data_IF_235128663777
#
_entry.id   IF_235128663777
#
_cell.length_a   1.000
_cell.length_b   1.000
_cell.length_c   1.000
_cell.angle_alpha   90.00
_cell.angle_beta   90.00
_cell.angle_gamma   90.00
#
_symmetry.space_group_name_H-M   'P 1'
#
loop_
_entity.id
_entity.type
_entity.pdbx_description
1 polymer ?
#
# COMPACT_ATOMS: atom_id res chain seq x y z
N UNK A 1 40.23 -6.30 -33.24
CA UNK A 1 40.01 -5.55 -32.09
C UNK A 1 40.92 -5.36 -31.00
N UNK A 2 41.57 -4.09 -30.53
CA UNK A 2 42.25 -3.97 -29.48
C UNK A 2 41.80 -4.31 -27.99
N UNK A 3 42.63 -4.66 -27.16
CA UNK A 3 41.69 -4.94 -25.86
C UNK A 3 41.33 -3.14 -25.17
N UNK A 4 42.37 -2.73 -25.59
CA UNK A 4 41.25 -0.98 -25.15
C UNK A 4 40.07 -0.78 -26.24
N UNK A 5 39.93 -1.04 -26.77
CA UNK A 5 38.53 -1.15 -27.55
C UNK A 5 37.14 -1.98 -26.45
N UNK A 6 37.20 -3.42 -26.59
CA UNK A 6 36.82 -4.05 -25.48
C UNK A 6 36.69 -3.73 -23.78
N UNK A 7 37.94 -2.93 -23.38
CA UNK A 7 37.53 -2.66 -22.48
C UNK A 7 36.72 -0.67 -22.34
N UNK A 8 36.91 -0.07 -23.60
CA UNK A 8 36.08 0.61 -23.44
C UNK A 8 34.66 0.41 -24.07
N UNK A 9 34.23 -0.52 -24.37
CA UNK A 9 32.90 -0.76 -24.10
C UNK A 9 32.34 -1.76 -23.11
N UNK A 10 33.69 -2.17 -22.15
CA UNK A 10 33.19 -2.51 -21.02
C UNK A 10 32.85 -1.07 -20.03
N UNK A 11 33.92 0.07 -20.01
CA UNK A 11 33.66 0.52 -18.95
C UNK A 11 32.57 2.17 -19.77
N UNK A 12 32.13 2.15 -20.85
CA UNK A 12 31.14 2.55 -21.33
C UNK A 12 29.53 1.91 -20.84
N UNK A 13 29.44 1.04 -20.39
CA UNK A 13 28.50 0.21 -19.54
C UNK A 13 28.65 0.64 -18.46
N UNK A 14 29.64 0.45 -17.73
CA UNK A 14 29.49 1.17 -16.20
C UNK A 14 29.41 2.53 -15.83
N UNK A 15 29.37 3.64 -17.10
CA UNK A 15 29.17 5.09 -16.82
C UNK A 15 28.18 5.47 -16.67
N UNK A 16 26.66 5.02 -16.56
CA UNK A 16 25.80 5.56 -16.87
C UNK A 16 24.63 5.04 -16.03
N UNK A 17 24.52 4.29 -15.79
CA UNK A 17 23.30 4.13 -14.03
C UNK A 17 23.91 4.73 -12.79
N UNK A 18 23.26 5.95 -13.46
CA UNK A 18 22.27 6.53 -12.36
C UNK A 18 21.56 5.46 -11.40
N UNK A 19 22.06 5.31 -9.88
CA UNK A 19 21.29 4.59 -9.27
C UNK A 19 19.94 4.38 -9.45
N UNK A 20 19.26 3.32 -9.70
CA UNK A 20 17.94 3.16 -10.52
C UNK A 20 16.73 3.14 -9.34
N UNK A 21 17.69 3.13 -8.26
CA UNK A 21 16.80 3.31 -6.72
C UNK A 21 16.86 5.00 -6.16
N UNK A 22 17.60 5.62 -6.99
CA UNK A 22 18.31 7.14 -6.29
C UNK A 22 17.05 7.81 -6.34
N UNK A 23 16.01 8.10 -5.53
CA UNK A 23 14.92 9.29 -5.62
C UNK A 23 15.76 10.86 -5.40
N UNK A 24 16.40 11.01 -5.62
CA UNK A 24 16.89 12.30 -5.87
C UNK A 24 16.54 12.60 -7.41
N UNK A 25 16.61 11.60 -8.43
CA UNK A 25 16.16 11.79 -9.98
C UNK A 25 14.93 11.80 -9.78
N UNK A 26 14.43 13.20 -10.65
CA UNK A 26 13.31 13.42 -10.49
C UNK A 26 12.12 12.42 -11.64
N UNK A 27 13.01 11.58 -12.77
CA UNK A 27 12.02 10.85 -13.50
C UNK A 27 11.53 9.64 -12.84
N UNK A 28 12.72 8.85 -12.14
CA UNK A 28 12.14 7.63 -10.50
C UNK A 28 10.98 8.55 -10.16
N UNK A 29 11.01 9.46 -9.38
CA UNK A 29 9.94 10.61 -8.51
C UNK A 29 8.57 10.16 -9.69
N UNK A 30 8.53 10.77 -10.86
CA UNK A 30 7.67 10.56 -11.64
C UNK A 30 6.71 9.66 -11.76
N UNK A 31 7.78 8.47 -12.27
CA UNK A 31 7.20 7.12 -12.59
C UNK A 31 6.63 6.73 -11.33
N UNK A 32 7.12 6.23 -9.96
CA UNK A 32 6.48 6.05 -8.68
C UNK A 32 5.12 6.61 -8.78
N UNK A 33 4.97 8.17 -8.68
CA UNK A 33 3.70 8.87 -8.73
C UNK A 33 3.15 8.34 -9.60
N UNK A 34 3.11 8.45 -11.44
CA UNK A 34 2.94 7.84 -12.02
C UNK A 34 1.62 6.48 -11.75
N UNK A 35 2.88 5.31 -11.54
CA UNK A 35 1.75 4.39 -10.64
C UNK A 35 0.84 4.27 -9.82
N UNK A 36 1.13 5.57 -8.87
CA UNK A 36 0.58 5.20 -7.72
C UNK A 36 -0.63 6.31 -8.26
N UNK A 37 -0.73 7.09 -8.79
CA UNK A 37 -1.95 7.31 -9.70
C UNK A 37 -2.96 6.97 -10.08
N UNK A 38 -2.62 6.04 -10.75
CA UNK A 38 -3.16 5.00 -11.87
C UNK A 38 -3.80 3.98 -10.54
N UNK A 39 -2.98 3.33 -9.56
CA UNK A 39 -3.34 2.76 -8.56
C UNK A 39 -4.48 3.28 -7.79
N UNK A 40 -4.60 4.96 -7.59
CA UNK A 40 -5.82 5.49 -7.02
C UNK A 40 -6.61 5.82 -7.78
N UNK A 41 -6.35 5.65 -9.23
CA UNK A 41 -7.88 5.89 -10.19
C UNK A 41 -8.57 4.77 -10.24
N UNK A 42 -7.77 3.48 -9.98
CA UNK A 42 -9.01 2.01 -10.25
C UNK A 42 -8.94 1.91 -8.68
N UNK A 43 -8.08 1.96 -7.44
CA UNK A 43 -8.80 1.52 -6.11
C UNK A 43 -10.29 2.81 -6.29
N UNK A 44 -10.32 4.11 -6.92
CA UNK A 44 -11.75 4.80 -6.73
C UNK A 44 -12.58 4.14 -6.96
N UNK A 45 -12.62 3.49 -8.22
CA UNK A 45 -13.59 3.10 -8.74
C UNK A 45 -13.72 1.81 -8.60
N UNK A 46 -13.05 1.34 -7.59
CA UNK A 46 -13.27 -0.22 -7.16
C UNK A 46 -14.37 -0.05 -5.87
N UNK A 47 -13.88 0.98 -4.96
CA UNK A 47 -14.87 1.86 -4.08
C UNK A 47 -16.56 1.98 -4.43
N UNK A 48 -15.98 2.79 -5.57
CA UNK A 48 -17.34 3.66 -5.46
C UNK A 48 -17.91 2.37 -6.48
N UNK A 49 -17.83 1.00 -7.19
CA UNK A 49 -18.66 0.10 -7.33
C UNK A 49 -18.96 -0.61 -6.03
N UNK A 50 -18.68 -1.04 -5.09
CA UNK A 50 -18.72 -1.78 -3.44
C UNK A 50 -19.98 -1.08 -3.29
N UNK A 51 -21.09 -2.31 -3.17
CA UNK A 51 -22.54 -2.31 -2.88
C UNK A 51 -23.11 -3.67 -2.97
N UNK A 52 -23.78 -3.50 -1.97
CA UNK A 52 -24.99 -5.19 -1.75
C UNK A 52 -25.04 -5.70 -2.79
N UNK A 53 -24.97 -6.60 -3.16
CA UNK A 53 -25.37 -7.69 -4.15
C UNK A 53 -24.08 -7.66 -5.60
N UNK A 54 -23.37 -6.87 -5.63
CA UNK A 54 -22.19 -6.78 -6.29
C UNK A 54 -21.41 -8.27 -6.50
N UNK A 55 -20.84 -8.90 -7.40
CA UNK A 55 -19.98 -10.18 -7.13
C UNK A 55 -18.52 -9.24 -7.06
N UNK A 56 -17.82 -10.01 -6.10
CA UNK A 56 -16.18 -9.69 -5.49
C UNK A 56 -15.46 -9.99 -6.96
N UNK A 57 -15.61 -10.97 -7.88
CA UNK A 57 -14.79 -11.33 -8.89
C UNK A 57 -15.11 -9.94 -10.14
N UNK A 58 -16.52 -8.74 -10.16
CA UNK A 58 -17.01 -8.37 -11.02
C UNK A 58 -16.12 -7.11 -10.25
N UNK A 59 -15.39 -6.49 -9.23
CA UNK A 59 -14.96 -5.14 -8.43
C UNK A 59 -13.14 -6.22 -8.77
N UNK A 60 -12.76 -7.06 -8.86
CA UNK A 60 -11.69 -7.40 -8.92
C UNK A 60 -11.32 -7.15 -10.73
N UNK A 61 -12.59 -7.14 -11.52
CA UNK A 61 -12.53 -7.11 -12.94
C UNK A 61 -12.05 -5.14 -13.11
N UNK A 62 -13.44 -4.77 -12.75
CA UNK A 62 -13.44 -3.22 -11.96
C UNK A 62 -11.39 -2.51 -12.33
N UNK A 63 -11.08 -3.11 -11.29
CA UNK A 63 -9.76 -2.56 -10.77
C UNK A 63 -8.53 -2.91 -11.66
N UNK A 64 -8.49 -4.39 -12.32
CA UNK A 64 -7.54 -4.72 -13.12
C UNK A 64 -7.72 -4.20 -14.74
N UNK A 65 -9.04 -4.11 -14.78
CA UNK A 65 -9.46 -3.16 -16.07
C UNK A 65 -8.78 -1.48 -16.04
N UNK A 66 -9.57 -1.04 -15.34
CA UNK A 66 -9.16 0.36 -14.74
C UNK A 66 -7.05 0.51 -15.10
N UNK A 67 -6.75 -0.47 -14.51
CA UNK A 67 -5.20 -0.37 -14.22
C UNK A 67 -4.53 -0.11 -15.84
N UNK A 68 -5.10 -1.60 -16.44
CA UNK A 68 -4.49 -1.12 -17.87
C UNK A 68 -5.19 -0.21 -18.83
N UNK A 69 -5.82 0.41 -18.90
CA UNK A 69 -6.77 1.02 -19.58
C UNK A 69 -6.26 2.51 -19.51
N UNK A 70 -5.64 2.68 -18.00
CA UNK A 70 -4.78 4.05 -17.49
C UNK A 70 -3.43 4.05 -18.05
N UNK A 71 -3.01 3.01 -17.82
CA UNK A 71 -1.67 2.23 -18.37
C UNK A 71 -1.37 2.51 -19.78
N UNK A 72 -2.02 1.92 -20.67
CA UNK A 72 -2.18 1.87 -21.87
C UNK A 72 -2.35 3.58 -22.40
N UNK A 73 -2.57 4.66 -22.09
CA UNK A 73 -2.71 5.92 -21.94
C UNK A 73 -1.04 6.83 -22.23
N UNK A 74 -0.58 6.08 -21.06
CA UNK A 74 0.62 6.57 -20.96
C UNK A 74 1.79 6.39 -21.29
N UNK A 75 3.33 6.50 -21.07
CA UNK A 75 4.32 6.76 -21.78
C UNK A 75 4.60 4.85 -23.24
N UNK A 76 3.58 5.84 -24.44
CA UNK A 76 3.53 5.31 -25.61
C UNK A 76 4.41 5.50 -26.57
N UNK A 77 5.84 6.54 -26.50
CA UNK A 77 6.99 6.52 -26.98
C UNK A 77 7.85 6.04 -26.64
N UNK A 78 9.27 5.66 -27.01
CA UNK A 78 9.93 4.94 -26.48
C UNK A 78 10.93 6.14 -25.75
N UNK A 79 11.44 5.48 -24.40
CA UNK A 79 12.59 6.13 -24.12
C UNK A 79 13.64 5.63 -23.99
N UNK A 80 14.97 6.69 -24.39
CA UNK A 80 16.21 6.00 -24.14
C UNK A 80 16.31 4.93 -24.89
N UNK A 81 15.27 4.98 -26.15
CA UNK A 81 15.68 3.79 -27.11
C UNK A 81 14.45 2.24 -26.94
N UNK A 82 13.91 2.50 -25.68
CA UNK A 82 13.32 1.29 -25.25
C UNK A 82 12.17 1.54 -24.93
N UNK A 83 11.03 0.25 -25.18
CA UNK A 83 9.79 0.64 -24.85
C UNK A 83 9.73 0.31 -23.50
N UNK A 84 9.11 1.18 -22.31
CA UNK A 84 8.64 1.24 -21.22
C UNK A 84 7.56 0.53 -20.93
N UNK A 85 8.14 -0.91 -20.02
CA UNK A 85 7.60 -2.13 -19.40
C UNK A 85 6.21 -1.17 -18.06
N UNK A 86 4.80 -1.61 -18.37
CA UNK A 86 4.01 -0.37 -17.44
C UNK A 86 2.80 -1.50 -17.34
N UNK A 87 1.89 -1.37 -16.31
CA UNK A 87 0.90 -2.81 -16.08
C UNK A 87 0.38 -2.85 -14.91
N UNK A 88 -0.13 -3.83 -14.86
CA UNK A 88 -0.22 -4.47 -13.24
C UNK A 88 0.56 -4.79 -12.52
N UNK A 89 0.92 -4.17 -11.35
CA UNK A 89 1.86 -4.75 -10.39
C UNK A 89 1.45 -5.65 -9.31
N UNK A 90 0.10 -5.35 -9.17
CA UNK A 90 -0.56 -6.35 -7.92
C UNK A 90 -2.32 -6.40 -8.29
N UNK A 91 -2.51 -7.96 -8.74
CA UNK A 91 -3.93 -7.78 -9.27
C UNK A 91 -4.79 -7.71 -8.52
N UNK A 92 -6.00 -7.00 -8.59
CA UNK A 92 -7.33 -6.54 -7.63
C UNK A 92 -7.61 -7.82 -6.83
N UNK A 93 -7.61 -7.39 -5.68
CA UNK A 93 -8.32 -8.70 -4.60
C UNK A 93 -8.61 -8.29 -3.87
N UNK A 94 -10.33 -8.26 -3.51
CA UNK A 94 -11.06 -8.02 -2.24
C UNK A 94 -12.05 -9.09 -1.52
N UNK A 95 -11.25 -8.16 -0.20
CA UNK A 95 -11.40 -9.57 0.39
C UNK A 95 -12.67 -8.89 2.07
N UNK A 96 -13.71 -9.58 2.07
CA UNK A 96 -14.97 -9.36 3.13
C UNK A 96 -14.70 -9.79 4.55
N UNK A 97 -14.83 -9.28 5.40
CA UNK A 97 -15.13 -9.48 6.98
C UNK A 97 -14.28 -10.01 7.15
N UNK A 98 -13.95 -11.06 7.76
CA UNK A 98 -12.37 -12.10 8.26
C UNK A 98 -11.56 -12.53 7.14
N UNK A 99 -11.78 -12.42 5.91
CA UNK A 99 -10.59 -12.77 5.21
C UNK A 99 -9.94 -11.29 5.16
N UNK A 100 -8.25 -11.56 5.18
CA UNK A 100 -7.41 -10.96 5.48
C UNK A 100 -7.18 -10.19 3.72
N UNK A 101 -6.55 -10.53 3.26
CA UNK A 101 -5.79 -10.05 1.88
C UNK A 101 -6.03 -11.33 1.07
N UNK A 102 -5.62 -11.19 -0.41
CA UNK A 102 -5.41 -11.70 -1.51
C UNK A 102 -6.49 -12.52 -2.42
N UNK A 103 -7.88 -12.16 -1.71
CA UNK A 103 -9.38 -12.80 -2.34
C UNK A 103 -9.40 -12.25 -3.71
N UNK A 104 -8.93 -12.99 -4.52
CA UNK A 104 -9.95 -12.67 -6.02
C UNK A 104 -10.43 -13.83 -6.84
N UNK A 105 -11.57 -14.56 -6.70
CA UNK A 105 -12.37 -15.44 -7.12
C UNK A 105 -11.95 -15.51 -8.60
N UNK A 106 -12.40 -16.71 -8.83
CA UNK A 106 -12.58 -17.43 -10.52
C UNK A 106 -13.70 -17.17 -11.05
N UNK A 107 -14.75 -17.31 -9.93
CA UNK A 107 -15.93 -17.25 -10.28
C UNK A 107 -16.87 -16.19 -9.35
N UNK A 108 -18.34 -16.48 -9.27
CA UNK A 108 -19.24 -15.37 -8.65
C UNK A 108 -20.03 -15.63 -7.16
N UNK A 109 -18.89 -16.74 -6.78
CA UNK A 109 -19.30 -17.29 -5.42
C UNK A 109 -19.65 -16.65 -4.28
N UNK A 110 -19.14 -15.29 -3.97
CA UNK A 110 -19.12 -13.91 -3.27
C UNK A 110 -19.87 -13.10 -3.46
N UNK A 111 -20.64 -12.89 -2.74
CA UNK A 111 -21.09 -11.35 -3.26
C UNK A 111 -21.19 -10.16 -1.76
N UNK A 112 -21.38 -8.80 -2.23
CA UNK A 112 -20.82 -7.78 -0.96
C UNK A 112 -22.27 -8.02 -0.29
N UNK A 113 -22.28 -8.05 0.97
CA UNK A 113 -23.43 -7.81 1.26
C UNK A 113 -23.73 -6.18 2.17
N UNK A 114 -24.81 -5.89 2.62
CA UNK A 114 -24.91 -4.50 3.85
C UNK A 114 -24.33 -4.85 5.41
N UNK A 115 -23.69 -4.14 5.25
CA UNK A 115 -22.90 -4.24 6.65
C UNK A 115 -21.47 -5.03 7.23
N UNK A 116 -21.26 -5.29 5.62
CA UNK A 116 -19.70 -6.00 5.26
C UNK A 116 -18.66 -4.90 5.60
N UNK A 117 -17.69 -5.16 5.92
CA UNK A 117 -15.79 -4.73 5.94
C UNK A 117 -15.27 -5.13 4.95
N UNK A 118 -15.40 -4.22 3.70
CA UNK A 118 -14.73 -4.94 2.36
C UNK A 118 -13.23 -4.15 2.48
N UNK A 119 -12.38 -4.57 2.00
CA UNK A 119 -10.62 -4.65 2.09
C UNK A 119 -10.53 -4.44 0.42
N UNK A 120 -10.23 -3.65 -0.16
CA UNK A 120 -9.46 -3.45 -1.60
C UNK A 120 -7.79 -3.27 -1.55
N UNK A 121 -7.24 -4.51 -2.15
CA UNK A 121 -5.83 -4.18 -2.14
C UNK A 121 -5.34 -4.50 -4.33
N UNK A 122 -4.75 -3.91 -4.68
CA UNK A 122 -4.23 -3.27 -6.04
C UNK A 122 -3.00 -2.57 -6.21
N UNK A 123 -1.99 -2.81 -7.23
CA UNK A 123 -1.09 -2.06 -7.62
C UNK A 123 -0.79 -2.22 -9.03
N UNK A 124 0.10 -1.04 -9.63
CA UNK A 124 0.54 -0.86 -10.57
C UNK A 124 1.90 -0.03 -10.78
N UNK A 125 2.26 -0.44 -12.18
CA UNK A 125 4.02 -0.26 -12.19
C UNK A 125 4.03 0.51 -13.58
N UNK A 126 4.93 1.65 -13.22
CA UNK A 126 5.87 2.25 -14.57
C UNK A 126 7.08 2.29 -14.79
N UNK A 127 8.09 1.34 -15.32
CA UNK A 127 9.43 0.89 -15.46
C UNK A 127 9.62 0.11 -14.39
N UNK A 128 9.16 -0.57 -13.77
CA UNK A 128 9.35 -1.61 -13.15
C UNK A 128 8.87 -0.72 -11.49
N UNK A 129 8.89 0.55 -10.81
CA UNK A 129 8.30 1.55 -10.10
C UNK A 129 6.98 1.52 -10.10
N UNK A 130 6.63 1.04 -8.12
CA UNK A 130 5.18 0.28 -7.97
C UNK A 130 4.68 1.30 -7.48
N UNK A 131 3.66 1.47 -7.33
CA UNK A 131 2.58 2.19 -6.63
C UNK A 131 1.51 1.07 -6.43
N UNK A 132 1.56 1.30 -4.90
CA UNK A 132 0.81 -0.17 -4.14
C UNK A 132 -0.27 0.81 -3.02
N UNK A 133 -1.22 -0.15 -3.35
CA UNK A 133 -2.13 0.40 -2.66
C UNK A 133 -3.42 -0.73 -1.75
N UNK A 134 -4.05 -0.57 -0.61
CA UNK A 134 -4.98 -1.00 0.00
C UNK A 134 -5.84 -0.17 1.15
N UNK A 135 -7.13 -0.28 0.96
CA UNK A 135 -8.23 -0.07 1.53
C UNK A 135 -9.41 -0.01 1.90
N UNK A 136 -9.91 -0.18 3.71
CA UNK A 136 -10.79 -0.81 4.08
C UNK A 136 -11.82 0.17 3.99
N UNK A 137 -13.32 -0.30 3.44
CA UNK A 137 -14.56 0.51 3.88
C UNK A 137 -15.53 -0.42 4.38
N UNK A 138 -16.85 -0.13 4.74
CA UNK A 138 -17.71 -0.21 5.23
C UNK A 138 -19.06 -0.25 4.90
N UNK A 139 -19.68 -1.28 3.85
CA UNK A 139 -20.68 -1.12 3.11
C UNK A 139 -22.26 -0.50 4.20
N UNK A 140 -22.72 0.86 4.37
CA UNK A 140 -23.63 1.00 4.93
C UNK A 140 -23.69 2.45 5.10
N UNK A 141 -24.58 2.99 6.13
CA UNK A 141 -24.33 4.60 6.60
C UNK A 141 -23.29 4.38 7.53
N UNK A 142 -23.49 4.15 8.31
CA UNK A 142 -22.37 3.89 9.89
C UNK A 142 -22.34 2.80 10.42
N UNK A 143 -21.36 2.73 10.68
CA UNK A 143 -20.65 1.28 11.73
C UNK A 143 -20.42 1.51 13.14
N UNK A 144 -20.66 0.51 13.94
CA UNK A 144 -20.32 0.60 15.43
C UNK A 144 -19.97 -0.35 16.08
N UNK A 145 -19.43 -0.68 16.94
CA UNK A 145 -18.68 -1.96 17.67
C UNK A 145 -16.91 -2.22 17.07
N UNK A 146 -17.06 -3.66 17.77
CA UNK A 146 -15.84 -3.51 17.01
C UNK A 146 -15.13 -3.33 15.48
N UNK A 147 -15.70 -3.31 14.37
CA UNK A 147 -15.79 -2.58 13.06
C UNK A 147 -15.15 -1.43 13.40
N UNK A 148 -16.00 -0.80 13.74
CA UNK A 148 -15.92 0.76 14.18
C UNK A 148 -14.69 1.20 15.06
N UNK A 149 -13.93 0.29 15.97
CA UNK A 149 -12.97 0.51 16.69
C UNK A 149 -11.88 -0.29 15.70
N UNK A 150 -11.91 -1.35 14.88
CA UNK A 150 -10.57 -1.94 14.19
C UNK A 150 -10.36 -0.61 12.73
N UNK A 151 -11.35 -0.16 12.25
CA UNK A 151 -11.04 1.37 11.12
C UNK A 151 -10.65 2.15 11.63
N UNK A 152 -11.17 2.33 12.38
CA UNK A 152 -10.19 4.08 12.96
C UNK A 152 -9.18 3.81 13.88
N UNK A 153 -8.40 2.62 14.43
CA UNK A 153 -7.25 2.07 15.15
C UNK A 153 -6.48 1.93 13.51
N UNK A 154 -6.90 1.43 12.66
CA UNK A 154 -6.24 1.15 11.43
C UNK A 154 -5.96 2.09 10.96
N UNK A 155 -6.51 2.86 10.37
CA UNK A 155 -6.12 4.69 9.99
C UNK A 155 -5.28 5.79 10.67
N UNK A 156 -5.48 5.34 12.12
CA UNK A 156 -4.85 5.99 12.61
C UNK A 156 -3.53 5.77 12.94
N UNK A 157 -3.40 4.34 13.19
CA UNK A 157 -2.04 3.41 12.89
C UNK A 157 -1.26 4.05 11.75
N UNK A 158 -1.71 4.12 10.99
CA UNK A 158 -1.19 4.35 9.54
C UNK A 158 -0.66 5.82 9.61
N UNK A 159 -1.46 6.55 10.11
CA UNK A 159 -1.64 8.56 9.95
C UNK A 159 0.04 8.74 10.48
N UNK A 160 -0.67 8.11 12.14
CA UNK A 160 0.87 7.80 12.87
C UNK A 160 2.25 7.19 12.55
N UNK A 161 1.92 6.10 12.06
CA UNK A 161 3.21 5.47 11.50
C UNK A 161 3.71 6.78 10.43
N UNK A 162 3.07 7.44 9.45
CA UNK A 162 3.60 8.20 8.36
C UNK A 162 4.01 9.25 8.82
N UNK A 163 3.77 9.79 10.21
CA UNK A 163 4.60 10.68 10.65
C UNK A 163 5.88 10.27 11.30
N UNK A 164 5.63 9.09 11.84
CA UNK A 164 7.26 8.52 12.57
C UNK A 164 8.34 8.36 11.34
N UNK A 165 7.98 7.57 10.26
CA UNK A 165 8.13 7.15 9.10
C UNK A 165 9.16 8.28 8.12
N UNK A 166 10.50 8.33 9.17
CA UNK A 166 11.71 9.48 8.17
C UNK A 166 12.91 9.06 8.45
N UNK A 167 13.78 8.99 7.72
CA UNK A 167 15.09 8.81 7.57
C UNK A 167 16.04 8.96 9.24
N UNK A 168 16.56 7.79 9.36
CA UNK A 168 17.60 7.95 10.59
C UNK A 168 16.83 6.90 11.86
N UNK A 169 15.17 7.25 11.42
CA UNK A 169 14.52 6.16 12.67
C UNK A 169 14.53 4.87 12.17
N UNK A 170 14.42 4.43 13.33
CA UNK A 170 14.05 2.57 13.37
C UNK A 170 13.13 2.15 12.83
N UNK A 171 12.98 1.34 12.62
CA UNK A 171 11.83 0.63 11.77
C UNK A 171 10.64 0.22 13.13
N UNK A 172 11.62 -0.16 14.29
CA UNK A 172 10.79 -0.74 15.68
C UNK A 172 10.24 0.67 16.17
N UNK A 173 10.76 1.55 16.18
CA UNK A 173 9.67 2.98 16.47
C UNK A 173 8.29 3.07 16.04
N UNK A 174 8.51 2.78 14.37
CA UNK A 174 7.39 3.04 13.76
C UNK A 174 6.52 1.97 14.30
N UNK A 175 6.98 0.50 14.42
CA UNK A 175 5.99 -0.36 14.93
C UNK A 175 5.65 -0.22 16.47
N UNK A 176 6.02 0.19 17.06
CA UNK A 176 5.68 0.54 18.61
C UNK A 176 5.05 1.49 18.39
N UNK A 177 5.14 2.40 17.66
CA UNK A 177 3.83 3.83 17.47
C UNK A 177 2.61 2.88 16.74
N UNK A 178 2.61 1.94 15.94
CA UNK A 178 1.49 1.41 15.71
C UNK A 178 0.45 0.21 16.80
N UNK A 179 1.70 0.08 17.10
CA UNK A 179 1.39 -1.06 18.48
C UNK A 179 -0.01 -0.15 19.57
N UNK A 180 1.01 1.24 20.42
CA UNK A 180 0.21 1.37 20.72
C UNK A 180 -0.84 2.15 20.42
N UNK A 181 -1.05 2.35 19.41
CA UNK A 181 -2.31 3.01 18.68
C UNK A 181 -3.37 1.84 18.19
N UNK A 182 -3.03 0.76 18.21
CA UNK A 182 -3.89 -0.30 18.58
C UNK A 182 -4.21 -0.53 19.35
N UNK A 183 -3.46 -0.41 20.53
CA UNK A 183 -4.03 -1.15 21.83
C UNK A 183 -5.02 -0.04 22.67
N UNK A 184 -5.16 1.10 21.83
CA UNK A 184 -5.73 1.97 23.02
C UNK A 184 -7.06 1.76 22.16
N UNK A 185 -7.53 1.00 20.95
CA UNK A 185 -8.76 0.71 20.44
C UNK A 185 -9.10 -1.28 20.75
N UNK A 186 -8.44 -1.94 21.53
CA UNK A 186 -8.04 -3.13 21.82
C UNK A 186 -7.79 -4.09 20.61
N UNK A 187 -6.89 -3.51 19.24
CA UNK A 187 -7.00 -4.25 17.87
C UNK A 187 -5.43 -4.85 18.46
N UNK A 188 -4.98 -5.78 17.54
CA UNK A 188 -3.98 -6.20 17.54
C UNK A 188 -3.36 -6.08 15.96
N UNK A 189 -2.04 -5.83 15.33
CA UNK A 189 -1.40 -6.09 14.22
C UNK A 189 -1.42 -7.52 14.09
N UNK A 190 -1.68 -7.95 12.87
CA UNK A 190 -1.74 -9.17 12.24
C UNK A 190 -0.06 -9.63 11.79
N UNK A 191 0.53 -10.52 12.60
CA UNK A 191 2.00 -11.07 12.09
C UNK A 191 1.80 -11.63 10.62
N UNK A 192 3.20 -11.75 10.21
CA UNK A 192 2.83 -12.10 8.75
C UNK A 192 2.68 -10.97 7.65
N UNK A 193 2.49 -9.40 7.71
CA UNK A 193 2.31 -8.92 7.14
C UNK A 193 3.27 -7.42 7.16
N UNK A 194 3.98 -7.38 6.05
CA UNK A 194 4.83 -6.79 6.46
C UNK A 194 5.13 -5.42 5.25
N UNK A 195 5.44 -4.28 5.91
CA UNK A 195 6.02 -2.93 5.08
C UNK A 195 7.40 -3.50 4.12
N UNK A 196 7.23 -3.36 2.84
CA UNK A 196 8.13 -3.86 1.83
C UNK A 196 8.88 -2.46 1.64
N UNK A 197 10.49 -2.29 1.91
CA UNK A 197 11.44 -1.64 0.45
C UNK A 197 11.01 -1.54 -0.99
N UNK A 198 10.38 -0.88 -1.46
CA UNK A 198 10.05 -0.71 -3.02
C UNK A 198 11.59 -0.51 -4.14
N UNK A 199 11.82 -1.10 -4.91
CA UNK A 199 13.16 -1.19 -5.64
C UNK A 199 12.24 -1.26 -6.66
N UNK A 200 12.89 -0.97 -8.14
CA UNK A 200 12.23 -1.10 -9.40
C UNK A 200 12.33 -2.47 -9.95
N UNK A 201 11.54 -2.94 -9.85
CA UNK A 201 10.84 -4.07 -10.40
C UNK A 201 11.10 -5.62 -8.98
N UNK A 202 10.87 -4.64 -7.60
CA UNK A 202 11.10 -5.58 -6.28
C UNK A 202 9.39 -4.82 -5.60
N UNK A 203 8.65 -5.48 -5.42
CA UNK A 203 7.33 -5.48 -4.79
C UNK A 203 7.96 -5.76 -3.48
N UNK A 204 8.82 -6.64 -2.93
CA UNK A 204 8.80 -7.27 -1.70
C UNK A 204 10.09 -7.49 -1.19
N UNK A 205 11.25 -5.87 -1.02
CA UNK A 205 12.55 -5.54 -0.99
C UNK A 205 12.87 -6.89 0.46
N UNK A 206 13.94 -6.99 0.24
CA UNK A 206 15.01 -7.88 1.71
C UNK A 206 14.97 -6.75 2.87
N UNK A 207 14.55 -5.51 3.03
CA UNK A 207 14.30 -4.56 3.89
C UNK A 207 12.96 -4.42 3.98
N UNK A 208 12.55 -5.18 5.10
CA UNK A 208 11.06 -4.99 5.36
C UNK A 208 10.70 -4.49 6.77
N UNK A 209 9.60 -4.28 7.36
CA UNK A 209 9.47 -4.62 8.82
C UNK A 209 7.70 -4.59 8.89
N UNK A 210 7.64 -5.35 10.25
CA UNK A 210 6.05 -5.61 10.83
C UNK A 210 5.03 -4.53 11.51
N UNK A 211 4.52 -4.29 11.62
CA UNK A 211 3.43 -3.21 12.15
C UNK A 211 3.51 -3.83 13.73
N UNK A 212 3.92 -5.08 13.95
CA UNK A 212 4.14 -5.68 15.49
C UNK A 212 5.66 -5.56 16.03
N UNK A 213 5.55 -5.57 17.28
CA UNK A 213 7.79 -5.62 17.42
C UNK A 213 7.53 -6.98 19.09
N UNK A 214 5.93 -7.76 19.10
CA UNK A 214 6.26 -9.02 19.48
C UNK A 214 7.12 -10.32 18.50
N UNK A 215 7.94 -11.05 19.84
CA UNK A 215 8.88 -11.43 19.21
C UNK A 215 8.55 -13.03 18.24
N UNK A 216 7.32 -12.75 18.08
CA UNK A 216 6.89 -14.31 17.51
C UNK A 216 7.14 -13.72 16.04
N UNK A 217 7.06 -12.56 15.71
CA UNK A 217 7.18 -11.29 14.38
C UNK A 217 8.58 -11.40 14.64
N UNK A 218 9.43 -12.23 13.46
CA UNK A 218 11.23 -12.64 13.38
C UNK A 218 11.88 -11.49 12.58
N UNK A 219 11.35 -10.39 12.59
CA UNK A 219 11.77 -9.26 12.02
C UNK A 219 13.04 -8.53 12.68
N UNK A 220 14.11 -8.27 11.95
CA UNK A 220 15.01 -7.53 12.61
C UNK A 220 15.03 -6.21 11.81
N UNK A 221 14.84 -5.11 13.00
CA UNK A 221 15.11 -3.40 13.05
C UNK A 221 15.50 -3.07 11.68
N UNK A 222 15.37 -2.21 10.73
CA UNK A 222 15.82 -1.47 10.20
C UNK A 222 15.97 0.03 10.50
N UNK A 223 17.29 0.94 9.43
CA UNK A 223 16.80 2.19 9.62
C UNK A 223 16.74 2.51 8.83
N UNK A 224 15.75 3.60 8.31
CA UNK A 224 15.08 4.32 7.46
C UNK A 224 16.23 4.87 6.78
N UNK A 225 16.58 4.98 5.24
CA UNK A 225 17.42 5.75 5.07
C UNK A 225 16.84 6.72 4.02
N UNK A 226 17.85 7.75 3.49
CA UNK A 226 17.41 8.67 2.49
C UNK A 226 17.26 8.47 1.09
N UNK A 227 16.45 8.80 0.33
CA UNK A 227 16.23 8.14 -1.17
C UNK A 227 15.59 6.98 -0.98
N UNK A 228 14.75 6.67 -0.18
CA UNK A 228 14.27 5.17 0.00
C UNK A 228 12.91 5.14 -0.65
N UNK A 229 12.00 4.33 -1.02
CA UNK A 229 10.47 4.33 -1.29
C UNK A 229 10.06 2.72 -0.20
N UNK A 230 9.03 2.62 0.54
CA UNK A 230 8.37 1.51 0.86
C UNK A 230 7.14 1.69 0.69
N UNK A 231 6.41 0.32 1.24
CA UNK A 231 4.90 0.50 1.24
C UNK A 231 4.33 0.08 2.48
N UNK A 232 4.50 0.84 3.31
CA UNK A 232 3.77 0.91 4.54
C UNK A 232 2.33 0.59 4.36
N UNK A 233 2.25 -0.55 5.24
CA UNK A 233 1.22 -1.39 5.33
C UNK A 233 0.82 -1.87 6.28
N UNK A 234 -0.57 -1.82 7.00
CA UNK A 234 -0.87 -2.10 8.61
C UNK A 234 -2.32 -2.55 8.38
N UNK A 235 -2.08 -3.99 9.19
CA UNK A 235 -3.55 -4.71 8.86
C UNK A 235 -3.32 -4.89 10.06
N UNK A 236 -4.61 -4.49 10.81
CA UNK A 236 -4.95 -4.62 12.21
C UNK A 236 -6.25 -5.85 12.21
N UNK A 237 -6.20 -6.17 13.33
CA UNK A 237 -7.29 -6.90 13.96
C UNK A 237 -8.06 -6.77 15.18
N UNK A 238 -9.29 -7.53 15.33
CA UNK A 238 -9.86 -6.79 16.71
C UNK A 238 -10.00 -8.43 17.84
N UNK A 239 -9.46 -9.07 17.02
CA UNK A 239 -9.04 -10.75 17.54
C UNK A 239 -7.73 -11.06 17.40
N UNK A 240 -7.07 -12.45 17.69
CA UNK A 240 -6.01 -12.65 17.49
C UNK A 240 -4.99 -11.86 16.61
N UNK A 241 -3.87 -12.44 16.78
CA UNK A 241 -2.88 -11.41 15.73
C UNK A 241 -2.15 -12.40 15.01
N UNK A 242 -2.61 -13.84 14.84
CA UNK A 242 -2.35 -14.97 13.98
C UNK A 242 -3.12 -15.65 13.02
N UNK A 243 -2.94 -15.15 11.73
CA UNK A 243 -3.56 -15.43 10.34
C UNK A 243 -4.11 -17.24 10.81
N UNK A 244 -5.37 -17.65 10.07
CA UNK A 244 -5.90 -18.96 9.61
C UNK A 244 -5.32 -19.43 8.31
N UNK A 245 -5.40 -20.52 8.35
CA UNK A 245 -5.70 -21.10 6.72
C UNK A 245 -6.84 -21.30 6.23
N UNK A 246 -7.18 -21.15 4.78
CA UNK A 246 -8.63 -20.83 4.62
C UNK A 246 -8.69 -22.03 3.34
N UNK A 247 -9.50 -22.63 3.17
CA UNK A 247 -9.62 -23.44 2.30
C UNK A 247 -10.13 -23.39 0.99
N UNK A 248 -10.04 -21.31 0.64
CA UNK A 248 -10.40 -21.31 -0.72
C UNK A 248 -9.09 -21.41 -1.43
N UNK A 249 -9.05 -21.21 -2.91
CA UNK A 249 -8.32 -21.62 -3.70
C UNK A 249 -7.45 -20.37 -3.95
N UNK A 250 -6.06 -20.41 -4.17
CA UNK A 250 -5.38 -19.86 -4.40
C UNK A 250 -5.20 -19.17 -6.00
N UNK A 251 -5.31 -18.08 -6.43
CA UNK A 251 -5.43 -17.92 -7.52
C UNK A 251 -4.41 -16.45 -8.38
N UNK A 252 -3.71 -15.68 -6.90
CA UNK A 252 -2.47 -14.72 -6.77
C UNK A 252 -1.33 -15.60 -6.98
N UNK A 253 -0.79 -15.30 -7.68
CA UNK A 253 1.02 -16.07 -8.02
C UNK A 253 2.05 -15.23 -8.51
N UNK A 254 3.07 -15.36 -7.50
CA UNK A 254 4.42 -14.96 -8.09
C UNK A 254 5.49 -15.23 -8.74
N UNK A 255 6.39 -14.77 -9.34
CA UNK A 255 7.34 -15.42 -9.63
C UNK A 255 8.77 -15.62 -8.92
N UNK A 256 9.38 -16.87 -8.10
CA UNK A 256 10.79 -16.90 -7.59
C UNK A 256 11.83 -16.33 -8.38
N UNK A 257 12.38 -15.84 -8.21
CA UNK A 257 13.44 -15.13 -8.89
C UNK A 257 14.76 -15.44 -8.45
N UNK A 258 14.81 -16.38 -7.15
CA UNK A 258 15.77 -16.79 -6.90
C UNK A 258 15.98 -18.16 -7.17
N UNK A 259 14.63 -19.11 -7.62
CA UNK A 259 15.24 -20.07 -7.97
C UNK A 259 14.78 -20.83 -9.53
N UNK A 260 16.18 -21.56 -10.00
CA UNK A 260 15.83 -21.74 -11.63
C UNK A 260 15.56 -23.14 -12.06
N UNK A 261 14.71 -23.82 -12.72
CA UNK A 261 14.44 -24.92 -12.96
C UNK A 261 13.86 -24.92 -14.42
N UNK A 262 14.25 -25.66 -15.33
CA UNK A 262 13.58 -26.00 -16.37
C UNK A 262 13.02 -27.19 -16.72
N UNK A 263 11.42 -26.58 -16.67
CA UNK A 263 10.46 -27.90 -16.46
C UNK A 263 10.61 -28.88 -17.46
N UNK A 264 10.03 -30.39 -17.38
CA UNK A 264 10.21 -30.97 -17.66
C UNK A 264 8.87 -31.08 -19.23
N UNK A 265 7.92 -30.92 -18.61
CA UNK A 265 6.70 -30.68 -19.76
C UNK A 265 6.56 -29.36 -20.87
N UNK A 266 6.50 -30.03 -21.79
CA UNK A 266 6.20 -28.70 -22.90
C UNK A 266 5.41 -28.07 -22.85
N UNK A 267 4.13 -28.25 -22.25
CA UNK A 267 3.02 -27.37 -21.58
C UNK A 267 3.64 -26.72 -20.13
N UNK A 268 4.44 -27.06 -18.86
CA UNK A 268 4.87 -26.27 -17.87
C UNK A 268 5.98 -25.28 -18.59
N UNK A 269 6.95 -25.55 -20.01
CA UNK A 269 8.11 -24.53 -20.35
C UNK A 269 6.95 -23.62 -20.96
N UNK A 270 5.72 -23.51 -21.89
CA UNK A 270 4.93 -22.83 -22.47
C UNK A 270 4.07 -22.06 -21.51
N UNK A 271 3.83 -22.17 -20.31
CA UNK A 271 2.98 -21.48 -19.52
C UNK A 271 4.06 -20.41 -18.72
N UNK A 272 5.23 -21.18 -18.01
CA UNK A 272 6.70 -20.29 -18.12
C UNK A 272 7.00 -18.88 -18.19
N UNK A 273 7.06 -19.77 -19.80
CA UNK A 273 7.19 -18.52 -20.52
C UNK A 273 6.02 -17.64 -20.69
N UNK A 274 5.09 -17.49 -20.66
CA UNK A 274 3.79 -16.71 -20.75
C UNK A 274 4.15 -15.76 -19.04
N UNK A 275 4.54 -16.72 -18.15
CA UNK A 275 4.49 -15.90 -16.70
C UNK A 275 5.92 -14.79 -17.44
N UNK A 276 6.85 -15.18 -17.49
CA UNK A 276 7.51 -14.80 -17.55
C UNK A 276 7.77 -13.04 -18.32
N UNK A 277 7.15 -13.74 -19.61
CA UNK A 277 6.76 -12.39 -20.70
C UNK A 277 5.98 -11.73 -20.45
N UNK A 278 5.10 -11.41 -19.62
CA UNK A 278 3.63 -10.70 -18.88
C UNK A 278 3.80 -10.68 -17.28
N UNK A 279 4.57 -11.12 -16.74
CA UNK A 279 4.46 -10.81 -15.19
C UNK A 279 5.86 -11.29 -14.71
N UNK A 280 7.51 -10.77 -15.41
CA UNK A 280 8.28 -11.17 -15.20
C UNK A 280 8.94 -11.72 -13.60
N UNK A 281 8.46 -10.57 -12.91
CA UNK A 281 8.45 -10.39 -11.14
C UNK A 281 7.71 -9.97 -10.63
N UNK A 282 6.31 -9.47 -11.02
CA UNK A 282 5.18 -9.17 -10.16
C UNK A 282 4.24 -9.99 -10.19
N UNK A 283 3.37 -10.01 -9.11
CA UNK A 283 2.12 -11.01 -9.16
C UNK A 283 1.10 -11.14 -10.02
N UNK A 284 0.77 -11.96 -10.25
CA UNK A 284 -0.23 -11.93 -11.40
C UNK A 284 -1.83 -12.97 -10.99
N UNK A 285 -2.25 -12.88 -11.70
CA UNK A 285 -3.64 -13.97 -11.21
C UNK A 285 -3.75 -14.82 -12.67
N UNK A 286 -4.42 -15.56 -12.24
CA UNK A 286 -4.74 -17.11 -12.89
C UNK A 286 -5.59 -16.89 -14.06
N UNK A 287 -6.44 -15.81 -14.11
CA UNK A 287 -7.62 -15.50 -15.32
C UNK A 287 -6.60 -14.63 -16.44
N UNK A 288 -5.46 -14.54 -15.92
CA UNK A 288 -4.41 -13.68 -17.18
C UNK A 288 -3.26 -14.68 -18.19
N UNK A 289 -4.09 -16.38 -18.16
CA UNK A 289 -4.12 -17.03 -19.05
C UNK A 289 -5.14 -17.64 -20.06
N UNK A 290 -5.06 -17.79 -21.23
CA UNK A 290 -6.35 -18.49 -21.94
C UNK A 290 -6.54 -19.81 -22.14
N UNK A 291 -4.93 -20.63 -22.46
CA UNK A 291 -4.76 -21.92 -22.18
C UNK A 291 -4.74 -22.34 -20.81
N UNK A 292 -6.21 -23.16 -20.84
CA UNK A 292 -6.49 -23.70 -19.42
C UNK A 292 -5.50 -25.35 -19.09
N UNK A 293 -5.43 -25.77 -19.75
CA UNK A 293 -4.42 -27.28 -20.46
C UNK A 293 -2.73 -26.88 -19.64
N UNK A 294 -2.09 -25.73 -20.08
CA UNK A 294 -1.41 -25.28 -19.84
C UNK A 294 -1.08 -24.47 -18.77
N UNK A 295 -1.90 -23.97 -18.41
CA UNK A 295 -1.97 -23.22 -16.81
C UNK A 295 -2.30 -24.63 -16.15
N UNK A 296 -3.21 -25.68 -16.01
CA UNK A 296 -3.44 -26.80 -14.79
C UNK A 296 -1.72 -27.11 -14.91
N UNK A 297 -1.69 -27.76 -16.46
CA UNK A 297 -0.32 -28.62 -15.74
C UNK A 297 0.95 -28.06 -15.32
N UNK A 298 1.18 -26.49 -16.15
CA UNK A 298 2.42 -25.60 -16.13
C UNK A 298 2.33 -25.20 -14.01
N UNK A 299 1.15 -24.80 -13.93
CA UNK A 299 1.03 -24.24 -12.51
C UNK A 299 1.59 -25.07 -11.46
N UNK A 300 0.46 -26.84 -11.54
CA UNK A 300 1.17 -27.57 -10.42
C UNK A 300 2.70 -27.76 -10.75
N UNK A 301 3.30 -27.68 -11.96
CA UNK A 301 4.51 -28.38 -12.04
C UNK A 301 5.65 -27.24 -11.27
N UNK A 302 5.62 -26.27 -11.88
CA UNK A 302 5.62 -24.88 -11.11
C UNK A 302 6.12 -24.95 -10.04
N UNK A 303 5.06 -24.98 -9.41
CA UNK A 303 4.92 -24.75 -7.49
C UNK A 303 5.93 -25.88 -7.27
N UNK A 304 5.96 -27.55 -7.96
CA UNK A 304 6.57 -28.47 -7.20
C UNK A 304 8.41 -27.90 -7.12
N UNK A 305 8.38 -27.56 -8.12
CA UNK A 305 9.70 -26.58 -8.28
C UNK A 305 9.81 -25.33 -7.60
N UNK A 306 9.07 -24.72 -6.74
CA UNK A 306 9.00 -23.53 -6.31
C UNK A 306 9.50 -22.83 -7.12
N UNK A 307 9.36 -22.53 -8.43
CA UNK A 307 9.47 -21.15 -9.08
C UNK A 307 8.13 -20.59 -9.09
N UNK A 308 7.39 -20.84 -8.48
CA UNK A 308 6.56 -19.73 -8.25
C UNK A 308 6.09 -19.60 -6.80
N UNK A 309 5.86 -18.31 -6.05
CA UNK A 309 5.19 -18.20 -4.82
C UNK A 309 3.80 -17.99 -5.20
N UNK A 310 2.42 -18.54 -3.85
CA UNK A 310 1.74 -18.58 -3.84
C UNK A 310 1.20 -17.45 -2.74
N UNK A 311 0.33 -16.53 -3.22
CA UNK A 311 -0.45 -15.27 -2.01
C UNK A 311 -1.42 -16.55 -1.45
N UNK A 312 -1.72 -16.89 -0.31
CA UNK A 312 -2.62 -17.49 0.17
C UNK A 312 -3.52 -16.66 0.54
N UNK A 313 -4.46 -16.88 0.32
CA UNK A 313 -5.84 -16.61 1.26
C UNK A 313 -5.91 -16.99 2.99
N UNK A 314 -5.79 -15.86 3.43
CA UNK A 314 -6.12 -16.04 5.15
C UNK A 314 -6.81 -15.51 5.87
N UNK A 315 -7.44 -15.96 6.81
CA UNK A 315 -8.72 -15.47 7.48
C UNK A 315 -8.22 -15.12 8.96
N UNK A 316 -9.11 -13.97 9.85
CA UNK A 316 -9.29 -14.30 11.15
C UNK A 316 -10.06 -15.57 11.65
N UNK A 317 -10.39 -15.45 12.90
CA UNK A 317 -11.46 -16.00 13.20
C UNK A 317 -12.88 -15.78 13.06
N UNK A 318 -13.79 -16.75 12.89
CA UNK A 318 -15.45 -16.00 12.67
C UNK A 318 -15.82 -15.25 13.85
N UNK A 319 -16.18 -14.13 13.02
CA UNK A 319 -17.03 -12.92 13.46
C UNK A 319 -15.51 -11.86 14.52
N UNK A 320 -14.33 -12.00 14.56
CA UNK A 320 -13.46 -11.28 14.21
C UNK A 320 -13.39 -10.34 12.90
N UNK A 321 -12.93 -8.51 13.15
CA UNK A 321 -12.80 -7.90 11.77
C UNK A 321 -11.69 -7.38 11.83
N UNK A 322 -11.14 -7.53 10.16
CA UNK A 322 -9.80 -6.98 9.90
C UNK A 322 -10.11 -5.59 9.12
N UNK A 323 -8.86 -4.78 9.66
CA UNK A 323 -8.94 -3.75 8.81
C UNK A 323 -7.32 -3.46 7.96
N UNK A 324 -7.09 -2.94 6.40
CA UNK A 324 -5.78 -2.97 6.04
C UNK A 324 -6.19 -1.72 5.61
N UNK A 325 -5.19 -0.99 6.07
CA UNK A 325 -4.54 0.05 4.92
C UNK A 325 -2.82 0.08 4.42
N UNK A 326 -2.78 0.29 3.24
CA UNK A 326 -1.52 0.36 2.61
C UNK A 326 -1.33 1.72 1.52
N UNK A 327 0.43 2.27 1.72
CA UNK A 327 0.41 3.51 1.38
C UNK A 327 1.89 3.18 0.48
N UNK A 328 2.19 3.47 -1.00
CA UNK A 328 3.16 4.38 -1.24
C UNK A 328 4.10 5.00 -0.52
N UNK A 329 4.82 5.17 0.16
CA UNK A 329 5.93 6.59 0.60
C UNK A 329 6.99 6.66 -0.07
N UNK A 330 7.96 7.76 0.12
CA UNK A 330 8.92 7.94 -0.39
C UNK A 330 9.65 8.50 0.53
N UNK A 331 10.95 8.48 0.86
CA UNK A 331 11.36 9.29 1.45
C UNK A 331 12.51 9.79 0.98
N UNK A 332 12.18 11.27 0.70
CA UNK A 332 13.15 12.02 -0.21
C UNK A 332 14.08 12.76 0.73
N UNK A 333 14.98 13.63 0.44
CA UNK A 333 15.62 14.26 1.14
C UNK A 333 15.09 15.66 1.74
N UNK A 334 13.74 16.27 0.98
CA UNK A 334 12.70 16.99 1.39
C UNK A 334 11.62 16.47 2.69
N UNK A 335 11.59 15.54 3.21
CA UNK A 335 11.09 14.95 3.78
C UNK A 335 10.40 13.47 2.90
N UNK A 336 9.01 13.20 3.89
CA UNK A 336 8.45 11.78 3.96
C UNK A 336 7.22 12.34 2.96
N UNK A 337 7.10 11.38 2.03
CA UNK A 337 6.11 12.07 0.75
C UNK A 337 4.80 10.76 0.79
N UNK A 338 3.67 10.34 1.59
CA UNK A 338 3.14 9.37 0.73
C UNK A 338 1.84 10.04 -0.67
N UNK A 339 2.15 8.97 -1.07
CA UNK A 339 1.90 8.99 -2.96
C UNK A 339 0.68 8.37 -3.71
N UNK A 340 0.39 7.25 -3.00
CA UNK A 340 -0.60 6.68 -2.88
C UNK A 340 -1.54 6.19 -1.99
N UNK A 341 -2.75 5.77 -1.89
CA UNK A 341 -3.81 5.69 -0.42
C UNK A 341 -4.74 7.21 -1.16
N UNK A 342 -6.12 6.82 -0.98
CA UNK A 342 -7.06 7.69 -0.32
C UNK A 342 -7.54 7.88 1.06
N UNK A 343 -7.80 8.96 1.05
CA UNK A 343 -8.84 9.69 2.47
C UNK A 343 -9.69 8.62 3.21
N UNK A 344 -9.86 8.03 4.26
CA UNK A 344 -10.71 7.38 4.64
C UNK A 344 -11.90 8.26 4.64
N UNK A 345 -12.81 8.82 3.66
CA UNK A 345 -13.93 9.53 3.93
C UNK A 345 -15.17 9.18 5.24
N UNK A 346 -14.97 7.85 5.65
CA UNK A 346 -15.99 7.09 5.90
C UNK A 346 -15.54 7.32 7.80
N UNK A 347 -14.95 7.82 7.99
CA UNK A 347 -13.83 7.60 9.18
C UNK A 347 -14.59 7.95 10.91
N UNK A 348 -15.68 9.77 10.31
CA UNK A 348 -16.11 10.15 11.15
C UNK A 348 -17.79 9.45 10.93
N UNK A 349 -18.18 8.11 10.35
CA UNK A 349 -19.24 7.69 10.32
C UNK A 349 -18.74 6.22 11.10
N UNK A 350 -17.58 5.93 11.47
CA UNK A 350 -17.04 4.89 12.55
C UNK A 350 -17.23 5.03 13.67
N UNK A 351 -18.84 4.63 14.84
CA UNK A 351 -19.32 5.01 15.89
C UNK A 351 -18.03 3.96 16.69
N UNK A 352 -17.08 4.58 17.22
CA UNK A 352 -16.59 3.95 18.16
C UNK A 352 -16.64 4.39 19.16
N UNK A 353 -16.74 3.95 20.61
CA UNK A 353 -16.54 4.22 22.13
C UNK A 353 -15.20 4.57 22.44
N UNK A 354 -14.13 4.05 21.25
CA UNK A 354 -13.12 4.04 22.03
C UNK A 354 -12.23 5.27 20.97
N UNK A 355 -10.95 5.88 21.97
CA UNK A 355 -10.31 7.05 21.28
C UNK A 355 -9.08 7.13 21.66
N UNK A 356 -8.41 7.55 21.16
CA UNK A 356 -6.29 7.74 21.53
C UNK A 356 -6.45 8.35 22.76
N UNK A 357 -5.84 8.11 23.93
CA UNK A 357 -6.12 9.28 24.86
C UNK A 357 -4.59 9.09 25.07
N UNK A 358 -3.71 8.90 24.97
CA UNK A 358 -2.19 9.22 24.96
C UNK A 358 -1.91 10.02 24.89
N UNK A 359 -1.63 11.52 25.01
CA UNK A 359 -0.93 12.60 24.66
C UNK A 359 0.04 12.68 23.89
N UNK A 360 1.29 11.87 24.04
CA UNK A 360 2.51 11.72 23.06
C UNK A 360 2.27 11.51 21.22
N UNK A 361 0.77 10.45 21.42
CA UNK A 361 -0.03 10.48 20.18
C UNK A 361 -0.57 11.22 19.51
N UNK A 362 -1.90 12.02 20.91
CA UNK A 362 -2.35 12.83 20.40
C UNK A 362 -1.52 13.73 19.44
N UNK A 363 -0.42 14.15 20.38
CA UNK A 363 0.75 15.72 19.83
C UNK A 363 0.92 15.21 18.47
N UNK A 364 1.41 13.57 18.31
CA UNK A 364 1.88 12.93 16.68
C UNK A 364 1.09 13.18 15.76
N UNK A 365 -0.12 12.54 15.90
CA UNK A 365 -1.62 12.50 15.11
C UNK A 365 -2.02 14.33 14.76
N UNK A 366 -1.60 15.31 15.69
CA UNK A 366 -2.30 17.06 15.83
C UNK A 366 -1.01 17.74 14.73
N UNK A 367 0.39 16.62 14.32
CA UNK A 367 1.31 17.46 13.57
C UNK A 367 0.97 17.18 11.78
N UNK A 368 0.12 18.39 11.36
CA UNK A 368 -0.42 18.11 9.91
C UNK A 368 0.68 18.09 9.29
N UNK A 369 0.62 16.99 8.09
CA UNK A 369 1.17 16.70 6.93
C UNK A 369 0.15 17.93 6.00
N UNK A 370 1.42 18.66 5.12
CA UNK A 370 0.86 20.04 4.73
C UNK A 370 -0.68 19.46 3.31
N UNK A 371 -1.12 20.36 3.52
CA UNK A 371 -2.15 20.10 2.41
C UNK A 371 -3.57 19.16 2.36
N UNK A 372 -4.67 19.21 3.56
CA UNK A 372 -6.26 19.18 3.68
C UNK A 372 -6.37 18.92 5.22
N UNK A 373 -5.80 19.23 6.28
CA UNK A 373 -6.19 19.31 7.37
C UNK A 373 -6.34 20.69 8.18
N UNK A 374 -7.14 21.17 7.72
CA UNK A 374 -7.09 22.47 8.52
C UNK A 374 -8.92 22.75 8.49
N UNK A 375 -9.08 22.03 8.96
CA UNK A 375 -10.98 21.81 9.78
C UNK A 375 -10.98 21.13 11.23
N UNK A 376 -10.66 20.14 11.31
CA UNK A 376 -10.67 19.04 12.32
C UNK A 376 -10.09 18.91 13.63
N UNK A 377 -9.73 19.93 14.11
CA UNK A 377 -8.95 20.02 15.39
C UNK A 377 -9.42 21.83 16.28
N UNK A 378 -10.08 22.26 15.33
CA UNK A 378 -10.82 23.31 16.51
C UNK A 378 -12.21 23.34 16.87
N UNK A 379 -13.00 22.96 17.68
CA UNK A 379 -14.25 23.59 18.51
C UNK A 379 -13.46 23.98 19.71
N UNK A 380 -12.53 23.26 20.61
CA UNK A 380 -11.91 23.43 21.81
C UNK A 380 -11.16 24.68 22.29
N UNK A 381 -11.09 25.74 21.54
CA UNK A 381 -9.94 26.86 21.17
C UNK A 381 -10.35 28.22 21.26
N UNK A 382 -11.54 28.05 21.57
CA UNK A 382 -12.50 29.59 21.98
C UNK A 382 -12.71 29.93 23.45
N UNK A 383 -12.03 29.76 24.55
CA UNK A 383 -12.14 31.02 25.63
C UNK A 383 -10.59 31.46 25.69
N UNK A 384 -10.73 32.85 26.27
CA UNK A 384 -9.24 33.39 26.54
C UNK A 384 -8.80 34.03 24.95
N UNK A 385 -9.64 34.96 24.55
CA UNK A 385 -8.47 36.85 24.86
C UNK A 385 -9.37 37.60 24.66
N UNK A 386 -9.92 38.74 24.57
CA UNK A 386 -10.52 39.83 24.73
C UNK A 386 -9.32 40.58 23.38
N UNK A 387 -10.04 41.35 22.66
CA UNK A 387 -10.07 41.56 21.57
C UNK A 387 -9.35 43.49 21.82
N UNK A 388 -7.78 43.46 22.38
CA UNK A 388 -7.57 44.97 22.22
C UNK A 388 -7.36 45.24 20.96
N UNK A 389 -7.84 46.72 20.94
CA UNK A 389 -8.17 47.62 20.03
C UNK A 389 -7.20 48.63 19.58
N UNK A 390 -6.33 48.56 18.74
CA UNK A 390 -5.73 49.52 18.18
C UNK A 390 -6.16 50.31 16.78
N UNK A 391 -6.48 51.36 16.79
CA UNK A 391 -6.56 52.81 16.46
C UNK A 391 -7.36 53.50 16.61
N UNK A 392 -6.40 54.38 17.46
CA UNK A 392 -6.54 56.25 17.07
C UNK A 392 -5.60 57.34 17.62
N UNK A 393 -4.56 57.27 16.66
CA UNK A 393 -3.49 58.49 16.70
C UNK A 393 -4.81 59.53 16.12
N UNK A 394 -4.83 60.69 16.98
CA UNK A 394 -5.11 62.12 16.23
C UNK A 394 -4.47 62.72 17.71
N UNK A 395 -3.79 63.77 17.08
CA UNK A 395 -3.16 65.02 17.57
C UNK A 395 -3.79 66.01 18.76
N UNK A 396 -3.57 66.50 19.73
CA UNK A 396 -3.46 67.66 20.59
C UNK A 396 -1.61 68.19 20.63
N UNK A 397 -1.85 69.24 19.84
CA UNK A 397 -1.63 70.04 20.02
C UNK A 397 -1.11 70.91 21.42
N UNK A 398 0.01 71.25 21.52
CA UNK A 398 0.72 72.07 23.05
C UNK A 398 -0.12 73.23 23.08
N UNK A 399 -0.28 73.77 23.86
CA UNK A 399 -0.86 74.93 24.86
C UNK A 399 -1.15 74.22 26.43
N UNK A 400 -0.47 75.58 27.45
CA UNK A 400 0.62 76.25 27.98
C UNK A 400 0.25 76.48 29.05
N UNK A 401 2.03 76.90 30.04
CA UNK A 401 2.02 77.59 31.23
C UNK A 401 1.62 76.71 32.40
N UNK A 402 2.36 76.64 33.66
CA UNK A 402 2.48 77.08 35.05
C UNK A 402 3.83 76.41 35.27
#
# INVERSE_FOLDING_TARGET
MSTESVEAELNNNHESHLDENDLSNSDIVTKYRTASNVANAALKNVLAAVKPGVSVKSLCQIGDSTMLEETNKLYNKKENGRKVDKGVAFPTCVSVNELIDYFSPMDDSVTVKEGDVVKVTLGCHIDGYVGLVSHTMFVGEAVKGRSADVLKAAWLCCEAALRKLKSGVSSHEVSKVIEKVASEFNCTPLIGFYSHELKRHVIEGVRYFSGSTKLEDKTEPITFGTKEAYSLNVVLTTGDHKPKTTELPTTVYRTDVQNRYTLKTSLGRSFMSQVNSKFPVFPFHLKSFEDERALKVGLQESLRHNLLKPYFVTSVKPGDVVAHFRFTVLLLPTGTKKISGLPFEQLEKCNSELSVKDQELLTLLSVSYYYHIIVILLPYYNYIIAPVNPKKKKATKEEESS
#
